data_IF_190529375756
#
_entry.id   IF_190529375756
#
_cell.length_a   1.000
_cell.length_b   1.000
_cell.length_c   1.000
_cell.angle_alpha   90.00
_cell.angle_beta   90.00
_cell.angle_gamma   90.00
#
_symmetry.space_group_name_H-M   'P 1'
#
loop_
_entity.id
_entity.type
_entity.pdbx_description
1 polymer ?
#
# COMPACT_ATOMS: atom_id res chain seq x y z
N UNK A 1 -3.23 -2.72 -2.20
CA UNK A 1 -2.48 -1.91 -2.33
C UNK A 1 -1.14 -2.29 -3.26
N UNK A 2 -1.24 -1.68 -4.43
CA UNK A 2 -0.61 -2.68 -5.45
C UNK A 2 1.00 -2.10 -5.73
N UNK A 3 1.76 -3.18 -5.34
CA UNK A 3 3.31 -3.13 -6.04
C UNK A 3 3.75 -2.20 -7.20
N UNK A 4 4.35 -1.48 -7.41
CA UNK A 4 4.67 -0.69 -8.84
C UNK A 4 5.82 -1.66 -9.00
N UNK A 5 5.87 -2.49 -9.20
CA UNK A 5 6.70 -2.73 -10.27
C UNK A 5 6.95 -1.65 -11.81
N UNK A 6 7.82 -0.93 -11.87
CA UNK A 6 8.06 0.28 -13.10
C UNK A 6 9.27 -0.39 -13.55
N UNK A 7 8.74 -1.07 -14.66
CA UNK A 7 10.01 -0.97 -16.17
C UNK A 7 10.18 0.40 -16.70
N UNK A 8 11.29 0.68 -16.62
CA UNK A 8 11.55 2.04 -16.92
C UNK A 8 12.37 1.66 -18.20
N UNK A 9 11.95 2.86 -19.41
CA UNK A 9 12.42 3.02 -20.74
C UNK A 9 12.88 4.36 -20.78
N UNK A 10 14.22 4.15 -21.10
CA UNK A 10 15.02 5.46 -21.44
C UNK A 10 14.57 5.89 -22.53
N UNK A 11 13.47 6.54 -22.47
CA UNK A 11 13.37 7.39 -23.95
C UNK A 11 14.45 8.93 -23.54
N UNK A 12 15.58 8.52 -24.76
CA UNK A 12 16.53 9.69 -24.98
C UNK A 12 15.99 10.53 -26.41
N UNK A 13 15.13 11.35 -26.15
CA UNK A 13 14.95 12.07 -27.25
C UNK A 13 15.97 12.81 -27.66
N UNK A 14 16.61 12.56 -28.73
CA UNK A 14 18.02 13.28 -30.00
C UNK A 14 16.87 14.18 -30.94
N UNK A 15 16.71 15.41 -31.52
CA UNK A 15 16.28 16.70 -31.51
C UNK A 15 17.42 16.48 -33.10
N UNK A 16 16.52 16.16 -34.22
CA UNK A 16 16.93 15.77 -35.68
C UNK A 16 17.12 17.63 -36.09
N UNK A 17 18.30 17.96 -36.39
CA UNK A 17 18.58 19.28 -37.24
C UNK A 17 18.70 18.46 -39.30
N UNK A 18 18.22 18.78 -39.82
CA UNK A 18 18.50 18.30 -41.07
C UNK A 18 19.71 19.43 -41.83
N UNK A 19 20.64 18.22 -41.91
CA UNK A 19 22.04 18.46 -42.85
C UNK A 19 21.96 18.06 -44.28
N UNK A 20 22.08 19.55 -44.96
CA UNK A 20 22.49 18.98 -46.85
C UNK A 20 22.94 17.86 -46.99
N UNK A 21 23.38 17.09 -47.81
CA UNK A 21 24.26 15.76 -48.49
C UNK A 21 24.75 16.82 -49.15
N UNK A 22 25.80 16.05 -48.29
CA UNK A 22 27.61 16.30 -49.10
C UNK A 22 28.39 15.12 -48.97
N UNK A 23 28.96 14.42 -50.24
CA UNK A 23 29.63 13.45 -50.30
C UNK A 23 30.20 12.63 -49.10
N UNK A 24 29.38 11.02 -49.00
CA UNK A 24 29.74 9.57 -48.43
C UNK A 24 31.27 9.73 -47.69
N UNK A 25 31.61 9.70 -46.53
CA UNK A 25 32.45 9.48 -46.16
C UNK A 25 32.96 7.86 -46.12
N UNK A 26 34.31 7.14 -46.58
CA UNK A 26 34.76 6.59 -45.87
C UNK A 26 34.09 5.78 -44.63
N UNK A 27 34.02 4.33 -44.73
CA UNK A 27 33.62 3.85 -43.61
C UNK A 27 34.27 3.74 -42.66
N UNK A 28 33.66 4.25 -41.64
CA UNK A 28 34.11 4.69 -39.90
C UNK A 28 34.89 3.19 -39.43
N UNK A 29 35.77 2.85 -38.89
CA UNK A 29 36.47 1.57 -38.27
C UNK A 29 35.71 1.16 -36.98
N UNK A 30 34.94 0.20 -37.75
CA UNK A 30 34.18 -0.71 -36.78
C UNK A 30 34.20 -0.55 -35.34
N UNK A 31 33.50 0.45 -34.64
CA UNK A 31 33.26 0.63 -33.17
C UNK A 31 33.69 -0.82 -32.37
N UNK A 32 34.77 -1.33 -31.51
CA UNK A 32 34.39 -2.45 -31.08
C UNK A 32 33.31 -2.83 -30.34
N UNK A 33 32.14 -3.64 -30.99
CA UNK A 33 31.09 -4.08 -30.68
C UNK A 33 31.36 -4.42 -28.70
N UNK A 34 30.41 -3.74 -28.07
CA UNK A 34 30.68 -3.72 -26.71
C UNK A 34 29.87 -5.20 -25.92
N UNK A 35 30.10 -5.65 -25.30
CA UNK A 35 28.99 -6.59 -24.72
C UNK A 35 28.14 -6.27 -24.58
N UNK A 36 26.65 -6.81 -24.39
CA UNK A 36 25.38 -6.10 -23.89
C UNK A 36 24.76 -7.29 -23.94
N UNK A 37 23.49 -7.03 -23.11
CA UNK A 37 22.95 -7.89 -22.44
C UNK A 37 21.77 -8.46 -23.75
N UNK A 38 21.64 -9.85 -23.81
CA UNK A 38 20.41 -10.21 -24.46
C UNK A 38 19.09 -9.82 -24.51
N UNK A 39 18.60 -9.52 -25.83
CA UNK A 39 17.24 -8.77 -25.47
C UNK A 39 16.33 -10.28 -25.09
N UNK A 40 15.08 -10.32 -24.36
CA UNK A 40 14.67 -11.58 -23.71
C UNK A 40 14.11 -11.86 -25.26
N UNK A 41 13.33 -12.98 -25.42
CA UNK A 41 12.49 -13.25 -26.46
C UNK A 41 10.99 -13.17 -26.37
N UNK A 42 11.00 -12.60 -25.20
CA UNK A 42 9.27 -12.13 -25.37
C UNK A 42 9.32 -10.42 -25.52
N UNK A 43 10.84 -9.82 -25.19
CA UNK A 43 10.83 -8.47 -26.16
C UNK A 43 10.64 -8.00 -27.42
N UNK A 44 10.33 -7.15 -28.22
CA UNK A 44 11.07 -6.35 -29.54
C UNK A 44 11.83 -5.34 -28.91
N UNK A 45 12.76 -5.09 -29.34
CA UNK A 45 13.46 -4.01 -29.14
C UNK A 45 13.75 -3.17 -30.34
N UNK A 46 13.20 -2.30 -30.74
CA UNK A 46 13.63 -1.05 -32.20
C UNK A 46 14.13 -0.09 -31.95
N UNK A 47 14.90 0.24 -32.38
CA UNK A 47 15.58 1.44 -32.36
C UNK A 47 16.43 2.06 -31.20
N UNK A 48 16.43 0.97 -30.31
CA UNK A 48 16.82 1.05 -28.87
C UNK A 48 18.65 0.74 -28.76
N UNK A 49 19.20 1.15 -28.90
CA UNK A 49 20.93 0.62 -28.37
C UNK A 49 21.01 -0.55 -28.12
N UNK A 50 21.94 -1.87 -27.73
CA UNK A 50 22.16 -2.76 -26.79
C UNK A 50 22.72 -2.02 -25.06
N UNK A 51 22.09 -2.56 -24.40
CA UNK A 51 22.41 -2.59 -23.15
C UNK A 51 23.73 -2.75 -22.95
N UNK A 52 24.52 -2.26 -22.78
CA UNK A 52 26.21 -2.71 -22.10
C UNK A 52 25.94 -4.00 -20.85
N UNK A 53 26.40 -4.76 -21.01
CA UNK A 53 26.85 -5.57 -19.53
C UNK A 53 27.20 -4.71 -18.84
N UNK A 54 28.64 -4.16 -18.70
CA UNK A 54 28.73 -3.08 -17.54
C UNK A 54 27.83 -1.97 -16.86
N UNK A 55 27.18 -1.81 -17.86
CA UNK A 55 26.13 -0.69 -17.34
C UNK A 55 25.00 -1.38 -16.52
N UNK A 56 24.41 -2.77 -17.19
CA UNK A 56 23.87 -3.59 -16.19
C UNK A 56 24.39 -4.34 -14.93
N UNK A 57 25.65 -4.32 -14.87
CA UNK A 57 26.00 -4.74 -13.60
C UNK A 57 26.36 -3.36 -12.58
N UNK A 58 26.64 -2.37 -12.70
CA UNK A 58 26.73 -1.12 -12.22
C UNK A 58 25.22 -0.98 -11.58
N UNK A 59 23.74 -1.06 -12.49
CA UNK A 59 22.38 -0.81 -11.74
C UNK A 59 22.24 -1.72 -10.80
N UNK A 60 22.42 -3.01 -11.43
CA UNK A 60 21.68 -4.45 -10.79
C UNK A 60 22.01 -4.44 -9.18
N UNK A 61 23.02 -4.06 -8.33
CA UNK A 61 22.62 -3.38 -7.16
C UNK A 61 21.39 -2.98 -6.85
N UNK A 62 21.51 -1.63 -7.15
CA UNK A 62 19.89 -0.85 -7.33
C UNK A 62 18.63 -1.30 -7.13
N UNK A 63 18.49 -2.81 -7.98
CA UNK A 63 17.10 -2.97 -8.27
C UNK A 63 17.00 -4.42 -7.34
N UNK A 64 18.36 -5.14 -6.53
CA UNK A 64 17.96 -5.90 -5.72
C UNK A 64 18.08 -5.59 -4.30
N UNK A 65 17.00 -4.68 -4.12
CA UNK A 65 16.32 -4.69 -2.48
C UNK A 65 15.10 -5.26 -2.67
N UNK A 66 15.01 -6.16 -1.00
CA UNK A 66 14.11 -6.90 -1.08
C UNK A 66 13.57 -6.36 0.65
N UNK A 67 13.14 -5.08 0.51
CA UNK A 67 11.84 -4.92 1.50
C UNK A 67 10.91 -6.02 2.48
N UNK A 68 10.58 -5.85 3.76
CA UNK A 68 9.83 -6.66 4.07
C UNK A 68 8.51 -5.80 4.41
N UNK A 69 7.10 -6.20 3.75
CA UNK A 69 5.81 -5.56 4.52
C UNK A 69 5.49 -6.40 5.64
N UNK A 70 4.84 -5.60 6.73
CA UNK A 70 3.81 -6.06 7.64
C UNK A 70 2.59 -6.70 7.47
N UNK A 71 2.24 -8.11 6.99
CA UNK A 71 1.41 -8.77 6.99
C UNK A 71 0.09 -9.29 8.13
N UNK A 72 0.63 -8.75 9.42
CA UNK A 72 -0.03 -9.15 10.53
C UNK A 72 0.45 -9.90 11.53
N UNK A 73 0.36 -9.93 12.47
CA UNK A 73 0.29 -10.37 13.78
C UNK A 73 0.12 -12.49 13.78
N UNK A 74 0.97 -13.39 14.26
CA UNK A 74 0.55 -14.49 14.61
C UNK A 74 -0.24 -14.37 16.23
N UNK A 75 -1.46 -14.50 16.24
CA UNK A 75 -2.32 -14.12 17.35
C UNK A 75 -1.78 -15.04 18.52
N UNK A 76 -0.81 -16.44 17.83
CA UNK A 76 -0.97 -17.11 19.10
C UNK A 76 0.84 -17.08 19.84
N UNK A 77 1.49 -16.81 18.69
CA UNK A 77 2.64 -16.96 18.80
C UNK A 77 3.51 -15.61 18.79
N UNK A 78 3.24 -14.55 19.03
CA UNK A 78 3.98 -13.25 18.66
C UNK A 78 4.74 -12.91 17.77
N UNK A 79 4.56 -14.16 16.81
CA UNK A 79 5.48 -13.73 15.60
C UNK A 79 5.02 -12.46 14.52
N UNK A 80 5.79 -12.36 13.50
CA UNK A 80 4.97 -11.19 12.39
C UNK A 80 4.84 -11.99 11.05
N UNK A 81 4.18 -11.92 10.36
CA UNK A 81 3.78 -12.63 9.41
C UNK A 81 4.23 -11.32 8.54
N UNK A 82 4.88 -11.27 7.27
CA UNK A 82 5.59 -10.47 6.52
C UNK A 82 5.49 -10.96 5.21
N UNK A 83 5.54 -9.84 4.10
CA UNK A 83 5.58 -10.02 2.54
C UNK A 83 7.11 -9.83 2.22
N UNK A 84 7.87 -10.44 1.39
CA UNK A 84 9.46 -10.50 1.09
C UNK A 84 9.21 -11.13 0.21
N UNK A 85 10.48 -10.80 -0.92
CA UNK A 85 10.91 -11.45 -1.68
C UNK A 85 12.03 -12.04 -1.78
N UNK A 86 12.37 -13.41 -2.08
CA UNK A 86 14.04 -13.61 -1.71
C UNK A 86 14.13 -14.36 -3.26
N UNK A 87 12.86 -14.69 -4.07
CA UNK A 87 13.62 -14.74 -5.48
C UNK A 87 12.95 -13.88 -6.34
N UNK A 88 11.77 -14.37 -7.50
CA UNK A 88 11.50 -13.06 -8.47
C UNK A 88 9.83 -12.86 -7.68
N UNK A 89 9.32 -13.32 -6.92
CA UNK A 89 8.60 -12.74 -6.73
C UNK A 89 7.79 -12.70 -4.74
N UNK A 90 6.90 -12.37 -4.84
CA UNK A 90 6.64 -11.86 -3.09
C UNK A 90 6.02 -13.13 -2.48
N UNK A 91 6.19 -13.60 -1.45
CA UNK A 91 6.47 -14.87 -0.72
C UNK A 91 6.06 -14.25 1.10
N UNK A 92 5.07 -15.07 1.09
CA UNK A 92 5.24 -14.93 2.88
C UNK A 92 5.93 -15.67 3.79
N UNK A 93 6.39 -14.94 4.66
CA UNK A 93 7.50 -15.34 5.63
C UNK A 93 7.00 -15.06 6.65
N UNK A 94 7.48 -16.07 7.87
CA UNK A 94 7.00 -15.75 9.37
C UNK A 94 8.65 -15.18 10.26
N UNK A 95 8.87 -14.50 10.76
CA UNK A 95 9.86 -13.97 11.97
C UNK A 95 9.28 -14.36 13.55
N UNK A 96 10.05 -15.31 13.95
CA UNK A 96 9.32 -15.39 15.46
C UNK A 96 9.41 -14.84 16.32
N UNK A 97 10.89 -13.80 16.28
CA UNK A 97 11.01 -12.80 17.18
C UNK A 97 12.16 -11.18 16.10
N UNK A 98 12.14 -10.30 16.81
CA UNK A 98 13.16 -9.30 16.82
C UNK A 98 13.96 -9.67 15.89
N UNK A 99 14.18 -9.11 14.79
CA UNK A 99 15.84 -9.11 13.91
C UNK A 99 15.67 -11.02 13.84
N UNK A 100 14.46 -12.30 14.14
CA UNK A 100 14.94 -13.47 13.77
C UNK A 100 14.85 -14.14 12.41
N UNK A 101 14.93 -14.98 11.93
CA UNK A 101 15.28 -15.38 10.55
C UNK A 101 14.02 -15.52 10.16
N UNK A 102 13.68 -14.69 9.04
CA UNK A 102 12.74 -14.60 7.81
C UNK A 102 12.64 -16.54 7.13
N UNK A 103 11.93 -16.92 7.65
CA UNK A 103 11.21 -18.29 7.66
C UNK A 103 10.09 -18.44 6.42
N UNK A 104 10.46 -19.03 4.96
CA UNK A 104 9.49 -18.85 3.77
C UNK A 104 8.40 -19.97 4.64
N UNK A 105 7.15 -19.74 4.15
CA UNK A 105 5.98 -20.52 4.50
C UNK A 105 5.20 -20.47 3.19
N UNK A 106 5.51 -19.46 2.28
CA UNK A 106 4.62 -19.99 1.07
C UNK A 106 5.68 -20.15 -0.24
N UNK A 107 5.47 -21.25 -1.32
CA UNK A 107 6.13 -21.60 -1.92
C UNK A 107 5.36 -21.84 -3.92
N UNK A 108 5.27 -20.28 -4.06
CA UNK A 108 4.29 -20.03 -5.25
C UNK A 108 5.42 -19.42 -6.38
N UNK A 109 4.96 -19.87 -7.56
CA UNK A 109 5.24 -18.87 -8.84
C UNK A 109 4.81 -17.38 -9.10
N UNK A 110 3.46 -17.35 -8.80
CA UNK A 110 2.87 -15.69 -7.78
C UNK A 110 3.25 -15.39 -7.33
N UNK A 111 3.08 -14.12 -7.03
CA UNK A 111 2.90 -13.43 -5.63
C UNK A 111 1.92 -13.78 -4.91
N UNK A 112 1.87 -13.72 -3.78
CA UNK A 112 0.91 -13.90 -2.69
C UNK A 112 0.48 -13.02 -1.43
N UNK A 113 -0.87 -13.18 -0.99
CA UNK A 113 -0.51 -12.06 0.47
C UNK A 113 -1.51 -13.25 1.48
N UNK A 114 -1.58 -12.56 2.38
CA UNK A 114 -2.29 -13.45 3.22
C UNK A 114 -2.34 -13.10 4.41
N UNK A 115 -3.69 -13.05 5.35
CA UNK A 115 -3.85 -13.01 6.53
C UNK A 115 -4.25 -14.01 7.71
N UNK A 116 -3.52 -14.20 9.05
CA UNK A 116 -4.03 -14.90 10.04
C UNK A 116 -6.06 -14.56 10.19
N UNK A 117 -6.61 -15.47 10.60
CA UNK A 117 -8.22 -15.54 11.24
C UNK A 117 -7.54 -14.88 12.42
N UNK A 118 -8.36 -13.72 12.59
CA UNK A 118 -8.12 -12.72 13.98
C UNK A 118 -8.56 -13.72 15.34
N UNK A 119 -7.64 -13.61 16.28
CA UNK A 119 -7.99 -14.21 17.24
C UNK A 119 -7.43 -15.36 17.37
N UNK A 120 -8.15 -16.58 16.78
CA UNK A 120 -8.02 -17.52 16.90
C UNK A 120 -6.55 -18.34 15.99
N UNK A 121 -6.08 -17.53 15.20
CA UNK A 121 -4.59 -17.70 14.76
C UNK A 121 -4.69 -19.40 13.84
N UNK A 122 -5.37 -19.84 14.00
CA UNK A 122 -5.77 -21.06 13.47
C UNK A 122 -5.79 -21.26 12.23
N UNK A 123 -5.87 -20.69 11.12
CA UNK A 123 -6.25 -20.60 9.97
C UNK A 123 -5.19 -19.09 9.04
N UNK A 124 -4.19 -19.38 7.93
CA UNK A 124 -3.92 -18.41 7.50
C UNK A 124 -4.54 -18.14 6.19
N UNK A 125 -5.19 -17.21 5.85
CA UNK A 125 -5.70 -17.01 4.84
C UNK A 125 -4.75 -16.77 3.59
N UNK A 126 -4.60 -17.03 2.39
CA UNK A 126 -3.81 -16.30 1.22
C UNK A 126 -5.08 -16.25 0.13
N UNK A 127 -4.79 -15.04 -0.56
CA UNK A 127 -5.11 -14.39 -1.70
C UNK A 127 -3.91 -14.84 -3.04
N UNK A 128 -4.27 -15.11 -4.09
CA UNK A 128 -3.36 -15.37 -5.39
C UNK A 128 -4.12 -15.27 -6.45
N UNK A 129 -3.01 -14.56 -7.73
CA UNK A 129 -4.08 -14.68 -8.67
C UNK A 129 -2.95 -16.08 -10.11
N UNK A 130 -3.30 -15.95 -10.69
CA UNK A 130 -2.65 -17.10 -12.10
C UNK A 130 -2.16 -15.95 -12.93
N UNK A 131 -0.73 -15.52 -13.02
CA UNK A 131 0.05 -15.39 -14.31
C UNK A 131 -0.11 -13.57 -14.49
N UNK A 132 -0.86 -13.05 -12.96
CA UNK A 132 -1.14 -11.52 -13.09
C UNK A 132 -2.48 -11.47 -13.99
N UNK A 133 -3.38 -12.15 -14.05
CA UNK A 133 -5.02 -12.41 -14.41
C UNK A 133 -5.54 -11.34 -13.32
N UNK A 134 -5.30 -10.97 -12.38
CA UNK A 134 -5.83 -10.76 -11.43
C UNK A 134 -7.43 -11.46 -10.83
N UNK A 135 -7.41 -12.49 -11.15
CA UNK A 135 -9.03 -13.32 -10.87
C UNK A 135 -8.13 -14.21 -9.52
N UNK A 136 -8.16 -13.34 -8.78
CA UNK A 136 -7.96 -13.99 -7.24
C UNK A 136 -8.56 -15.14 -7.09
N UNK A 137 -7.79 -16.29 -6.30
CA UNK A 137 -8.16 -17.20 -5.80
C UNK A 137 -8.18 -17.56 -4.22
N UNK A 138 -9.00 -17.09 -3.19
CA UNK A 138 -8.94 -17.79 -1.85
C UNK A 138 -8.73 -18.96 -1.52
N UNK A 139 -7.30 -19.43 -0.22
CA UNK A 139 -6.85 -20.54 -0.34
C UNK A 139 -6.58 -20.25 0.87
N UNK A 140 -6.59 -21.52 2.18
CA UNK A 140 -5.83 -21.74 3.19
C UNK A 140 -4.43 -21.88 2.73
N UNK A 141 -3.15 -21.83 3.91
CA UNK A 141 -2.07 -21.91 3.81
C UNK A 141 -1.59 -22.76 5.04
N UNK A 142 -1.44 -24.49 4.67
CA UNK A 142 -0.71 -24.84 5.89
C UNK A 142 0.70 -26.03 5.98
N UNK A 143 1.36 -25.85 6.21
CA UNK A 143 2.64 -26.55 6.40
C UNK A 143 3.07 -26.51 4.79
N UNK A 144 2.97 -25.00 3.71
CA UNK A 144 3.93 -24.57 2.87
C UNK A 144 2.64 -25.31 1.70
N UNK A 145 1.31 -25.39 1.92
CA UNK A 145 0.21 -26.34 0.64
C UNK A 145 -0.70 -25.47 0.76
N UNK A 146 -0.92 -24.91 -0.34
CA UNK A 146 -2.41 -23.79 -0.25
C UNK A 146 -3.51 -25.02 -0.79
N UNK A 147 -4.86 -25.12 -0.14
CA UNK A 147 -6.13 -25.80 0.22
C UNK A 147 -6.95 -24.74 -0.97
N UNK A 148 -7.44 -24.62 -2.07
CA UNK A 148 -8.45 -23.49 -2.48
C UNK A 148 -9.86 -23.60 -1.82
N UNK A 149 -10.10 -22.70 -1.68
CA UNK A 149 -11.94 -22.00 -0.66
C UNK A 149 -12.83 -21.94 -2.08
N UNK A 150 -12.33 -21.16 -3.01
CA UNK A 150 -13.13 -20.45 -4.03
C UNK A 150 -13.36 -21.03 -5.15
N UNK A 151 -13.72 -21.16 -6.29
CA UNK A 151 -14.34 -21.92 -7.66
C UNK A 151 -13.07 -21.58 -8.09
N UNK A 152 -12.15 -21.66 -8.01
CA UNK A 152 -10.72 -21.58 -9.27
C UNK A 152 -10.81 -20.95 -10.73
N UNK A 153 -11.93 -19.96 -10.67
CA UNK A 153 -12.27 -19.59 -12.20
C UNK A 153 -13.03 -17.92 -12.23
N UNK A 154 -13.63 -18.01 -11.52
CA UNK A 154 -14.07 -16.31 -10.98
C UNK A 154 -13.24 -15.45 -10.28
N UNK A 155 -13.05 -13.74 -10.13
CA UNK A 155 -12.36 -13.03 -9.62
C UNK A 155 -12.92 -12.90 -8.09
N UNK A 156 -12.32 -13.24 -7.21
CA UNK A 156 -12.50 -12.93 -5.81
C UNK A 156 -11.52 -12.20 -5.39
N UNK A 157 -11.79 -11.53 -4.50
CA UNK A 157 -11.39 -10.61 -3.50
C UNK A 157 -11.75 -10.57 -2.04
N UNK A 158 -10.78 -11.15 -1.09
CA UNK A 158 -10.64 -10.95 0.45
C UNK A 158 -11.38 -9.58 0.70
N UNK A 159 -12.20 -9.49 1.43
CA UNK A 159 -12.34 -8.13 2.58
C UNK A 159 -12.37 -7.98 3.70
N UNK A 160 -12.76 -8.37 4.27
CA UNK A 160 -12.77 -8.20 5.94
C UNK A 160 -13.17 -10.25 6.69
N UNK A 161 -12.26 -10.01 7.93
CA UNK A 161 -12.46 -11.22 8.78
C UNK A 161 -13.48 -10.98 9.94
N UNK A 162 -14.45 -11.26 10.30
CA UNK A 162 -14.71 -11.21 11.51
C UNK A 162 -13.82 -11.08 12.88
N UNK A 163 -14.23 -10.39 13.83
CA UNK A 163 -13.55 -10.24 14.97
C UNK A 163 -12.89 -11.64 15.34
N UNK A 164 -13.69 -12.62 15.74
CA UNK A 164 -14.37 -14.03 16.68
C UNK A 164 -13.12 -15.00 15.67
N UNK A 165 -13.18 -14.40 14.26
CA UNK A 165 -11.63 -15.34 13.60
C UNK A 165 -12.79 -16.40 12.66
N UNK A 166 -13.99 -16.35 13.06
CA UNK A 166 -14.64 -17.30 12.77
C UNK A 166 -15.69 -17.47 10.71
N UNK A 167 -15.04 -16.24 10.42
CA UNK A 167 -15.72 -15.94 8.70
C UNK A 167 -15.18 -14.94 8.25
N UNK A 168 -14.97 -15.28 7.11
CA UNK A 168 -14.33 -14.44 6.20
C UNK A 168 -15.38 -13.34 5.01
N UNK A 169 -15.27 -12.60 4.71
CA UNK A 169 -16.16 -11.98 3.96
C UNK A 169 -15.09 -11.30 2.46
N UNK A 170 -15.82 -12.03 1.19
CA UNK A 170 -14.98 -11.61 0.21
C UNK A 170 -15.96 -11.04 -0.71
N UNK A 171 -15.96 -10.31 -2.04
CA UNK A 171 -16.49 -10.53 -3.63
C UNK A 171 -16.24 -11.55 -4.41
N UNK A 172 -16.90 -11.31 -5.61
CA UNK A 172 -16.90 -12.39 -6.21
C UNK A 172 -18.12 -12.67 -7.64
N UNK A 173 -17.22 -12.62 -8.88
CA UNK A 173 -18.07 -12.52 -10.08
C UNK A 173 -18.59 -13.17 -10.17
N UNK A 174 -18.49 -14.82 -9.03
CA UNK A 174 -19.03 -16.26 -9.69
C UNK A 174 -20.14 -16.42 -10.05
N UNK A 175 -21.17 -15.29 -9.54
CA UNK A 175 -22.75 -15.40 -9.73
C UNK A 175 -22.54 -15.41 -12.04
N UNK A 176 -22.41 -14.05 -12.65
CA UNK A 176 -22.24 -13.93 -13.70
C UNK A 176 -21.15 -13.41 -14.84
N UNK A 177 -20.25 -13.75 -13.42
CA UNK A 177 -18.64 -13.04 -14.51
C UNK A 177 -18.82 -11.74 -14.82
N UNK A 178 -19.42 -10.69 -13.95
CA UNK A 178 -19.65 -9.23 -14.22
C UNK A 178 -19.26 -8.85 -12.85
N UNK A 179 -20.29 -8.84 -12.48
CA UNK A 179 -20.83 -8.11 -11.03
C UNK A 179 -19.76 -8.84 -9.64
N UNK A 180 -19.54 -7.76 -8.91
CA UNK A 180 -19.19 -8.29 -7.31
C UNK A 180 -19.95 -8.15 -6.24
N UNK A 181 -20.58 -9.64 -5.83
CA UNK A 181 -21.39 -9.97 -5.29
C UNK A 181 -20.57 -10.46 -3.71
N UNK A 182 -21.11 -9.59 -2.59
CA UNK A 182 -20.90 -10.40 -1.65
C UNK A 182 -21.15 -11.55 -0.88
N UNK A 183 -19.65 -12.18 -0.73
CA UNK A 183 -20.09 -14.04 -0.07
C UNK A 183 -19.99 -13.75 1.63
N UNK A 184 -20.22 -14.58 2.40
CA UNK A 184 -19.30 -14.52 3.48
C UNK A 184 -18.97 -16.30 3.38
N UNK A 185 -18.26 -16.96 4.32
CA UNK A 185 -17.83 -18.21 4.56
C UNK A 185 -16.94 -18.79 6.06
N UNK A 186 -16.98 -19.49 6.54
CA UNK A 186 -16.14 -20.34 6.98
C UNK A 186 -15.03 -20.87 6.55
N UNK A 187 -13.57 -20.41 6.69
CA UNK A 187 -12.65 -20.76 5.67
C UNK A 187 -12.66 -22.23 6.25
N UNK A 188 -12.56 -22.57 7.24
CA UNK A 188 -12.33 -24.22 7.31
C UNK A 188 -13.50 -25.08 6.89
N UNK A 189 -14.75 -24.18 6.50
CA UNK A 189 -15.67 -25.31 5.81
C UNK A 189 -16.03 -24.45 4.43
N UNK A 190 -15.53 -24.57 3.12
CA UNK A 190 -15.69 -23.97 2.02
C UNK A 190 -16.95 -23.90 1.82
N UNK A 191 -17.54 -25.11 1.73
CA UNK A 191 -18.62 -25.53 1.39
C UNK A 191 -20.10 -24.56 2.18
N UNK A 192 -19.65 -24.09 3.00
CA UNK A 192 -20.48 -22.95 3.62
C UNK A 192 -20.22 -21.61 3.18
N UNK A 193 -19.97 -21.31 1.81
CA UNK A 193 -19.89 -19.78 1.41
C UNK A 193 -21.00 -19.23 0.96
N UNK A 194 -21.43 -18.71 0.87
CA UNK A 194 -23.36 -18.13 0.50
C UNK A 194 -23.14 -16.55 -0.02
N UNK A 195 -24.18 -16.63 -0.72
CA UNK A 195 -24.37 -14.93 -1.21
C UNK A 195 -24.57 -14.45 0.12
N UNK A 196 -24.44 -12.98 0.20
CA UNK A 196 -25.31 -12.31 1.65
C UNK A 196 -25.72 -10.69 0.86
N UNK A 197 -25.39 -10.54 -0.56
CA UNK A 197 -25.35 -9.62 -1.30
C UNK A 197 -25.68 -10.03 -3.02
N UNK A 198 -26.74 -9.79 -3.43
CA UNK A 198 -26.53 -9.65 -5.10
C UNK A 198 -25.84 -8.15 -5.48
N UNK A 199 -24.61 -7.78 -6.14
CA UNK A 199 -24.53 -6.26 -6.06
C UNK A 199 -24.54 -6.18 -7.41
N UNK A 200 -24.47 -4.89 -8.03
CA UNK A 200 -24.45 -4.05 -9.49
C UNK A 200 -23.31 -3.59 -9.80
N UNK A 201 -22.69 -4.54 -10.82
CA UNK A 201 -21.55 -3.50 -11.08
C UNK A 201 -20.42 -4.11 -10.01
N UNK A 202 -19.05 -3.07 -10.01
CA UNK A 202 -17.91 -3.39 -8.94
C UNK A 202 -18.05 -2.13 -7.75
N UNK A 203 -17.42 -2.00 -7.06
CA UNK A 203 -16.95 -1.22 -6.05
C UNK A 203 -17.82 -1.62 -4.53
N UNK A 204 -18.45 -2.81 -4.35
CA UNK A 204 -19.18 -3.05 -3.25
C UNK A 204 -17.72 -4.34 -2.44
N UNK A 205 -17.90 -3.96 -1.22
CA UNK A 205 -17.20 -4.30 -0.43
C UNK A 205 -17.73 -4.35 1.45
N UNK A 206 -17.87 -5.59 1.60
CA UNK A 206 -17.76 -6.05 2.93
C UNK A 206 -16.47 -5.65 3.59
N UNK A 207 -17.00 -4.32 4.76
CA UNK A 207 -15.69 -3.66 5.16
C UNK A 207 -15.87 -3.84 6.78
N UNK A 208 -17.00 -4.51 7.39
CA UNK A 208 -16.09 -5.16 9.15
C UNK A 208 -18.16 -5.59 9.24
N UNK A 209 -17.72 -6.96 10.15
CA UNK A 209 -18.87 -7.45 10.42
C UNK A 209 -18.98 -6.65 11.42
N UNK A 210 -20.68 -6.62 12.37
CA UNK A 210 -21.05 -6.47 13.22
C UNK A 210 -21.09 -7.44 14.60
N UNK A 211 -20.73 -7.29 15.92
CA UNK A 211 -20.60 -8.06 16.99
C UNK A 211 -21.94 -8.88 16.68
N UNK A 212 -21.48 -10.66 16.82
CA UNK A 212 -22.14 -11.43 16.80
C UNK A 212 -22.41 -12.36 15.59
N UNK A 213 -21.94 -11.75 14.57
CA UNK A 213 -21.44 -11.64 12.74
C UNK A 213 -23.20 -12.06 12.44
N UNK A 214 -24.05 -11.26 13.19
CA UNK A 214 -25.68 -11.44 12.60
C UNK A 214 -25.87 -10.38 11.21
N UNK A 215 -25.22 -8.85 11.59
CA UNK A 215 -24.70 -7.89 10.32
C UNK A 215 -23.48 -7.54 10.08
N UNK A 216 -23.35 -6.65 9.42
CA UNK A 216 -22.07 -6.19 8.56
C UNK A 216 -22.43 -4.83 8.05
N UNK A 217 -21.18 -4.49 7.67
CA UNK A 217 -21.00 -2.74 7.04
C UNK A 217 -20.74 -3.50 5.73
N UNK A 218 -20.81 -2.26 5.08
CA UNK A 218 -21.07 -2.65 3.28
C UNK A 218 -20.58 -1.43 2.71
N UNK A 219 -19.36 -0.73 2.12
CA UNK A 219 -19.17 -0.12 1.25
C UNK A 219 -19.55 -0.06 0.12
N UNK A 220 -20.11 0.87 -0.97
CA UNK A 220 -20.21 1.13 -2.21
C UNK A 220 -18.83 1.95 -2.99
N UNK A 221 -18.01 1.88 -3.12
CA UNK A 221 -16.67 2.77 -3.64
C UNK A 221 -16.94 3.35 -4.85
N UNK A 222 -17.36 4.24 -4.95
CA UNK A 222 -17.67 5.04 -6.60
C UNK A 222 -16.76 6.13 -7.13
N UNK A 223 -15.73 6.49 -6.23
CA UNK A 223 -14.55 7.32 -6.41
C UNK A 223 -14.02 7.57 -5.18
N UNK A 224 -12.81 8.07 -5.18
CA UNK A 224 -11.67 9.41 -3.78
C UNK A 224 -12.64 10.15 -2.71
N UNK A 225 -13.46 10.24 -3.16
CA UNK A 225 -14.17 11.10 -2.87
C UNK A 225 -15.33 10.92 -2.13
N UNK A 226 -16.11 9.62 -2.91
CA UNK A 226 -17.48 8.99 -2.76
C UNK A 226 -17.78 7.78 -2.60
N UNK A 227 -18.07 7.29 -1.18
CA UNK A 227 -17.80 6.11 -1.00
C UNK A 227 -19.65 6.08 -0.03
N UNK A 228 -20.26 5.07 -0.09
CA UNK A 228 -21.59 5.12 0.25
C UNK A 228 -21.58 3.95 1.32
N UNK A 229 -22.17 4.26 2.68
CA UNK A 229 -22.08 2.56 3.42
C UNK A 229 -23.11 2.21 4.16
N UNK A 230 -23.35 1.10 3.82
CA UNK A 230 -24.63 0.31 4.23
C UNK A 230 -24.35 -0.75 5.76
N UNK A 231 -25.65 -0.90 6.12
CA UNK A 231 -25.64 -2.06 7.14
C UNK A 231 -26.06 -3.14 6.07
N UNK A 232 -25.93 -4.43 6.62
CA UNK A 232 -26.34 -5.27 5.98
C UNK A 232 -26.90 -6.38 7.01
N UNK A 233 -28.34 -7.15 6.62
CA UNK A 233 -28.38 -8.04 7.66
C UNK A 233 -28.84 -9.43 7.20
N UNK A 234 -27.59 -9.93 7.67
CA UNK A 234 -27.73 -11.56 6.87
C UNK A 234 -28.75 -12.72 6.84
N UNK A 235 -29.68 -12.41 7.77
CA UNK A 235 -30.65 -12.99 7.75
C UNK A 235 -31.77 -12.64 7.04
N UNK A 236 -32.66 -11.22 6.31
CA UNK A 236 -32.87 -10.89 5.62
C UNK A 236 -32.39 -10.52 4.30
N UNK A 237 -31.25 -10.43 4.18
CA UNK A 237 -30.25 -9.55 3.36
C UNK A 237 -30.55 -7.88 2.77
N UNK A 238 -31.12 -7.34 3.79
CA UNK A 238 -31.63 -6.23 4.00
C UNK A 238 -30.73 -5.16 4.60
N UNK A 239 -30.24 -4.28 3.22
CA UNK A 239 -29.58 -3.26 3.54
C UNK A 239 -30.04 -2.07 3.58
N UNK A 240 -29.90 -0.94 4.42
CA UNK A 240 -29.94 0.01 4.83
C UNK A 240 -28.57 1.10 5.31
N UNK A 241 -29.04 2.53 4.02
CA UNK A 241 -27.68 3.25 3.78
C UNK A 241 -27.94 4.01 5.54
N UNK A 242 -26.41 4.51 5.46
CA UNK A 242 -26.04 5.12 6.58
C UNK A 242 -25.21 6.40 5.69
N UNK A 243 -26.45 7.70 6.79
CA UNK A 243 -26.36 8.72 6.21
C UNK A 243 -27.30 9.12 4.33
N UNK A 244 -27.17 10.17 4.10
CA UNK A 244 -27.16 10.13 2.46
C UNK A 244 -26.80 9.84 1.36
N UNK A 245 -27.09 8.64 0.68
CA UNK A 245 -25.90 8.10 -0.54
C UNK A 245 -25.84 8.91 -1.83
N UNK A 246 -26.62 10.63 -1.21
CA UNK A 246 -26.11 11.49 -2.28
C UNK A 246 -25.71 12.30 -1.54
N UNK A 247 -24.43 12.56 -0.83
CA UNK A 247 -23.76 13.23 -0.71
C UNK A 247 -22.37 12.58 -0.89
N UNK A 248 -21.69 13.04 -1.40
CA UNK A 248 -20.55 13.09 -1.85
C UNK A 248 -19.49 13.05 -0.49
N UNK A 249 -19.36 12.01 0.02
CA UNK A 249 -18.58 11.58 1.23
C UNK A 249 -17.43 10.78 1.03
N UNK A 250 -16.17 11.00 1.18
CA UNK A 250 -15.17 10.26 1.45
C UNK A 250 -15.21 9.12 2.65
N UNK A 251 -14.87 7.76 3.01
CA UNK A 251 -14.61 7.07 4.07
C UNK A 251 -13.44 5.87 3.84
N UNK A 252 -12.17 5.86 4.26
CA UNK A 252 -11.35 5.56 3.90
C UNK A 252 -10.83 4.27 4.66
N UNK A 253 -11.41 4.18 6.03
CA UNK A 253 -11.12 3.25 7.18
C UNK A 253 -12.32 2.98 7.95
N UNK A 254 -13.02 1.74 8.60
CA UNK A 254 -14.26 1.77 9.50
C UNK A 254 -13.89 -0.06 10.38
N UNK A 255 -13.82 0.43 11.80
CA UNK A 255 -13.52 0.01 12.61
C UNK A 255 -14.79 -0.13 13.74
N UNK A 256 -15.03 -1.18 14.09
CA UNK A 256 -15.74 -1.64 15.04
C UNK A 256 -15.38 -1.78 16.30
N UNK A 257 -15.69 -1.11 17.65
CA UNK A 257 -15.44 -1.42 19.01
C UNK A 257 -16.04 -2.06 19.57
N UNK A 258 -15.59 -2.93 20.38
CA UNK A 258 -16.08 -3.81 21.27
C UNK A 258 -17.69 -3.46 22.24
N UNK A 259 -17.80 -2.61 22.29
CA UNK A 259 -18.61 -1.53 22.68
C UNK A 259 -19.72 -1.43 21.96
N UNK A 260 -19.20 -1.78 20.27
CA UNK A 260 -20.18 -1.51 19.03
C UNK A 260 -20.14 0.06 18.44
N UNK A 261 -19.26 0.47 19.28
CA UNK A 261 -19.17 2.17 18.39
C UNK A 261 -18.24 1.95 16.97
N UNK A 262 -19.14 2.50 15.99
CA UNK A 262 -18.62 2.22 14.78
C UNK A 262 -17.40 3.52 14.54
N UNK A 263 -15.91 3.08 14.19
CA UNK A 263 -15.05 4.24 14.19
C UNK A 263 -14.81 3.91 12.79
N UNK A 264 -14.47 5.45 12.10
CA UNK A 264 -14.45 5.86 10.33
C UNK A 264 -13.51 6.56 10.57
N UNK A 265 -12.70 7.04 9.51
CA UNK A 265 -11.71 8.13 8.80
C UNK A 265 -12.81 8.68 7.52
N UNK A 266 -13.17 9.86 7.83
CA UNK A 266 -13.95 10.77 7.05
C UNK A 266 -13.74 11.87 6.78
N UNK A 267 -14.23 12.82 5.50
CA UNK A 267 -14.26 13.79 5.63
C UNK A 267 -15.42 15.05 5.43
N UNK A 268 -16.54 14.28 6.21
CA UNK A 268 -17.74 14.57 6.62
C UNK A 268 -17.87 15.88 7.70
N UNK A 269 -18.42 16.99 6.73
CA UNK A 269 -18.08 18.50 7.42
C UNK A 269 -16.54 19.15 7.51
N UNK A 270 -15.46 18.55 6.57
CA UNK A 270 -13.93 18.98 6.70
C UNK A 270 -13.59 18.79 5.00
N UNK A 271 -12.77 19.62 5.10
CA UNK A 271 -11.81 19.48 3.66
C UNK A 271 -10.99 18.25 4.18
N UNK A 272 -10.40 17.74 5.38
CA UNK A 272 -9.52 16.58 5.38
C UNK A 272 -10.50 15.75 6.03
N UNK A 273 -9.97 14.16 5.21
CA UNK A 273 -10.59 13.28 6.27
C UNK A 273 -10.16 13.19 7.66
N UNK A 274 -10.64 12.88 8.62
CA UNK A 274 -10.65 13.20 10.32
C UNK A 274 -11.34 11.44 10.60
N UNK A 275 -10.35 10.58 11.31
CA UNK A 275 -11.10 10.03 12.67
C UNK A 275 -12.08 10.95 13.34
N UNK A 276 -13.13 9.77 13.43
CA UNK A 276 -14.29 10.07 14.39
C UNK A 276 -15.11 8.69 14.38
N UNK A 277 -16.31 9.27 14.97
CA UNK A 277 -17.25 8.44 14.98
C UNK A 277 -18.53 8.69 14.63
N UNK A 278 -18.87 7.41 13.75
CA UNK A 278 -20.35 7.20 12.86
C UNK A 278 -21.69 7.07 13.54
N UNK A 279 -22.42 7.55 13.28
CA UNK A 279 -23.33 7.04 13.96
C UNK A 279 -24.57 6.06 12.98
N UNK A 280 -24.67 4.98 13.11
CA UNK A 280 -25.19 4.31 12.01
C UNK A 280 -26.66 4.45 11.75
N UNK A 281 -27.32 5.03 12.71
CA UNK A 281 -28.95 5.22 12.52
C UNK A 281 -29.13 6.33 11.70
N UNK A 282 -28.22 7.87 12.34
CA UNK A 282 -28.58 8.69 11.67
C UNK A 282 -27.28 9.41 10.44
N UNK A 283 -26.50 8.86 10.29
CA UNK A 283 -25.35 9.02 9.53
C UNK A 283 -24.30 10.19 9.90
N UNK A 284 -24.32 10.15 11.27
CA UNK A 284 -23.93 11.62 12.11
C UNK A 284 -22.67 11.29 12.42
N UNK A 285 -21.44 11.78 11.79
CA UNK A 285 -20.04 11.87 11.94
C UNK A 285 -19.68 12.99 12.99
N UNK A 286 -19.31 12.37 14.00
CA UNK A 286 -18.56 13.54 15.23
C UNK A 286 -16.82 13.34 15.36
N UNK A 287 -16.13 14.08 14.93
CA UNK A 287 -14.85 14.01 14.56
C UNK A 287 -14.13 13.62 15.51
N UNK A 288 -12.92 13.33 16.01
CA UNK A 288 -12.05 13.15 17.17
C UNK A 288 -10.72 13.72 17.17
N UNK A 289 -9.83 13.54 15.61
CA UNK A 289 -9.02 13.99 15.42
C UNK A 289 -9.13 15.32 14.84
N UNK A 290 -7.88 16.02 15.08
CA UNK A 290 -8.08 17.55 14.62
C UNK A 290 -7.09 18.35 13.55
N UNK A 291 -6.70 17.18 13.23
CA UNK A 291 -5.41 17.22 12.20
C UNK A 291 -5.85 17.82 10.93
N UNK A 292 -4.77 18.75 10.54
CA UNK A 292 -4.87 19.84 8.79
C UNK A 292 -4.56 18.83 7.61
N UNK A 293 -4.21 17.60 7.83
CA UNK A 293 -3.98 16.51 6.89
C UNK A 293 -5.09 15.22 7.04
N UNK A 294 -5.02 14.63 5.80
CA UNK A 294 -5.81 13.19 5.76
C UNK A 294 -5.41 12.53 6.67
N UNK A 295 -6.13 11.70 7.62
CA UNK A 295 -6.39 10.44 8.26
C UNK A 295 -6.36 9.04 7.31
N UNK A 296 -5.64 8.65 6.86
CA UNK A 296 -6.01 7.65 6.04
C UNK A 296 -5.93 6.46 5.91
N UNK A 297 -5.56 6.10 7.83
CA UNK A 297 -6.06 4.35 8.57
C UNK A 297 -5.58 4.48 9.64
N UNK A 298 -6.32 3.50 10.53
CA UNK A 298 -6.17 3.18 11.42
C UNK A 298 -6.31 1.87 12.03
N UNK A 299 -6.12 1.69 13.11
CA UNK A 299 -6.75 0.31 13.75
C UNK A 299 -7.11 0.48 15.42
N UNK A 300 -7.50 -0.02 15.93
CA UNK A 300 -8.19 -0.18 17.16
C UNK A 300 -8.08 -1.77 17.87
N UNK A 301 -7.45 -1.54 19.42
CA UNK A 301 -7.44 -2.07 20.35
C UNK A 301 -8.60 -3.77 20.75
N UNK A 302 -8.30 -4.60 20.65
CA UNK A 302 -9.30 -5.67 20.66
C UNK A 302 -10.16 -4.98 22.01
N UNK A 303 -9.68 -4.15 23.37
CA UNK A 303 -10.17 -3.80 24.52
C UNK A 303 -11.16 -1.85 23.86
N UNK A 304 -11.03 -1.67 22.73
CA UNK A 304 -11.35 -0.46 22.65
C UNK A 304 -10.66 1.19 23.10
N UNK A 305 -9.67 0.82 23.90
CA UNK A 305 -8.96 1.87 24.67
C UNK A 305 -8.55 2.59 23.47
N UNK A 306 -7.36 1.92 22.71
CA UNK A 306 -6.40 2.84 22.01
C UNK A 306 -6.44 2.65 20.41
N UNK A 307 -6.47 3.80 19.98
CA UNK A 307 -6.71 3.73 18.71
C UNK A 307 -4.96 4.53 18.14
N UNK A 308 -4.43 3.23 17.27
CA UNK A 308 -3.48 4.20 16.56
C UNK A 308 -3.82 4.41 14.63
N UNK A 309 -3.40 5.56 14.52
CA UNK A 309 -3.75 5.76 13.54
C UNK A 309 -2.65 6.66 12.48
N UNK A 310 -2.66 6.78 10.99
CA UNK A 310 -1.32 7.40 10.41
C UNK A 310 -2.33 8.67 9.51
N UNK A 311 -1.41 9.61 9.83
CA UNK A 311 -1.58 11.12 9.20
C UNK A 311 -0.86 11.74 8.08
N UNK A 312 -1.22 12.14 6.73
CA UNK A 312 -0.63 11.99 5.92
C UNK A 312 -0.18 13.39 5.43
N UNK A 313 0.71 13.77 6.34
CA UNK A 313 1.51 15.32 6.11
C UNK A 313 2.30 15.74 4.85
N UNK A 314 2.29 16.09 3.43
CA UNK A 314 2.62 16.17 2.32
C UNK A 314 3.56 14.90 2.13
N UNK A 315 2.79 14.11 1.89
CA UNK A 315 3.56 12.63 1.35
C UNK A 315 4.23 11.97 2.23
N UNK A 316 4.15 12.20 3.73
CA UNK A 316 5.07 11.84 4.63
C UNK A 316 4.16 11.41 5.65
N UNK A 317 3.98 9.94 6.22
CA UNK A 317 3.65 9.76 7.03
C UNK A 317 3.68 9.99 8.65
N UNK A 318 2.88 9.79 9.53
CA UNK A 318 2.93 10.85 10.99
C UNK A 318 1.93 10.01 11.76
N UNK A 319 2.39 9.03 12.69
CA UNK A 319 1.79 8.01 13.51
C UNK A 319 1.35 8.78 14.59
N UNK A 320 0.18 8.27 15.33
CA UNK A 320 -0.62 9.02 16.16
C UNK A 320 -1.34 7.81 17.13
N UNK A 321 -1.48 7.74 18.59
CA UNK A 321 -1.56 6.97 19.45
C UNK A 321 -3.16 8.01 20.08
N UNK A 322 -4.23 7.42 19.94
CA UNK A 322 -5.74 8.08 20.79
C UNK A 322 -5.91 7.48 21.88
N UNK A 323 -5.81 7.82 23.27
CA UNK A 323 -6.32 7.44 24.10
C UNK A 323 -7.93 7.66 24.74
N UNK A 324 -9.06 6.65 23.88
CA UNK A 324 -10.39 6.72 23.87
C UNK A 324 -10.87 7.12 24.88
N UNK A 325 -10.14 6.75 25.82
CA UNK A 325 -11.12 7.33 27.29
C UNK A 325 -11.10 9.04 27.34
N UNK A 326 -9.85 9.07 27.31
CA UNK A 326 -9.26 10.81 28.08
C UNK A 326 -9.34 11.81 26.68
N UNK A 327 -9.08 11.21 25.34
CA UNK A 327 -9.12 11.44 24.43
C UNK A 327 -7.59 12.24 23.99
N UNK A 328 -6.67 11.89 24.65
CA UNK A 328 -5.47 12.49 25.14
C UNK A 328 -4.93 11.64 23.06
N UNK A 329 -4.43 12.35 22.43
CA UNK A 329 -3.46 11.87 21.35
C UNK A 329 -1.47 11.86 21.48
N UNK A 330 -1.15 11.48 21.23
CA UNK A 330 0.28 10.80 21.37
C UNK A 330 0.81 11.04 20.20
N UNK A 331 1.91 11.49 19.75
CA UNK A 331 2.50 11.58 18.94
C UNK A 331 3.84 10.87 18.90
N UNK A 332 4.00 9.96 17.85
CA UNK A 332 5.45 9.24 17.69
C UNK A 332 5.96 9.86 16.49
N UNK A 333 6.97 10.81 17.64
CA UNK A 333 7.95 11.50 16.49
C UNK A 333 9.55 10.98 16.48
N UNK A 334 9.83 9.45 17.22
CA UNK A 334 10.91 8.78 16.91
C UNK A 334 11.22 8.44 14.91
N UNK A 335 9.93 8.02 14.58
CA UNK A 335 10.27 7.66 13.21
C UNK A 335 10.43 9.17 12.22
N UNK A 336 11.44 9.00 11.58
CA UNK A 336 11.50 9.59 10.36
C UNK A 336 10.60 10.07 9.67
N UNK A 337 11.17 11.04 8.37
CA UNK A 337 10.14 10.90 7.71
C UNK A 337 9.94 9.35 6.42
N UNK A 338 8.77 9.27 5.90
CA UNK A 338 8.98 7.82 5.30
C UNK A 338 7.51 7.29 5.32
N UNK A 339 7.16 6.27 4.77
CA UNK A 339 5.85 5.60 4.48
C UNK A 339 5.89 4.78 5.86
N UNK A 340 4.25 4.67 6.33
CA UNK A 340 3.82 3.71 7.30
C UNK A 340 2.79 3.10 6.66
N UNK A 341 2.91 1.47 6.56
CA UNK A 341 1.99 0.61 5.48
C UNK A 341 1.36 -0.83 6.92
N UNK A 342 0.52 -1.11 6.65
CA UNK A 342 -0.12 -2.74 7.70
C UNK A 342 -0.06 -2.25 8.95
N UNK A 343 -1.12 -1.25 9.72
CA UNK A 343 -0.80 -0.83 11.04
C UNK A 343 -1.81 -1.79 11.16
N UNK A 344 -1.43 -2.64 12.80
CA UNK A 344 -2.31 -3.47 13.65
C UNK A 344 -2.18 -3.61 15.11
N UNK A 345 -3.04 -3.34 15.85
CA UNK A 345 -2.70 -3.76 16.91
C UNK A 345 -2.44 -4.87 17.34
N UNK A 346 -1.88 -5.64 18.12
CA UNK A 346 -1.90 -6.74 18.31
C UNK A 346 -2.48 -7.17 19.65
N UNK A 347 -3.42 -8.91 19.99
CA UNK A 347 -4.07 -8.69 21.37
C UNK A 347 -3.81 -7.83 22.66
N UNK A 348 -2.03 -8.51 22.33
CA UNK A 348 -1.63 -7.94 23.52
C UNK A 348 -0.60 -6.36 23.55
N UNK A 349 -1.17 -5.64 22.73
CA UNK A 349 -1.38 -4.20 22.47
C UNK A 349 -0.42 -3.20 21.94
N UNK A 350 0.75 -4.14 21.53
CA UNK A 350 1.83 -4.16 20.68
C UNK A 350 1.48 -3.61 19.45
N UNK A 351 1.72 -2.39 19.03
CA UNK A 351 1.30 -2.46 17.16
C UNK A 351 2.77 -2.32 16.17
N UNK A 352 1.92 -3.27 15.48
CA UNK A 352 3.12 -3.95 14.62
C UNK A 352 2.85 -3.02 13.45
N UNK A 353 3.75 -2.84 12.59
CA UNK A 353 3.57 -2.10 10.75
C UNK A 353 5.20 -1.83 10.76
N UNK A 354 4.95 -2.10 8.76
CA UNK A 354 6.16 -1.38 7.57
C UNK A 354 6.01 -0.10 8.02
N UNK A 355 7.65 -0.02 7.68
CA UNK A 355 8.30 1.63 7.40
C UNK A 355 9.30 1.40 6.59
N UNK A 356 8.98 2.48 5.41
CA UNK A 356 9.78 2.89 4.28
C UNK A 356 10.12 4.06 4.71
N UNK A 357 11.71 4.43 4.20
CA UNK A 357 12.30 5.84 4.55
C UNK A 357 13.13 5.78 3.38
N UNK A 358 13.69 7.04 2.76
CA UNK A 358 14.83 7.79 1.94
C UNK A 358 16.27 6.31 2.25
N UNK A 359 16.22 6.02 3.33
CA UNK A 359 17.22 5.21 3.88
C UNK A 359 16.87 3.92 4.25
N UNK A 360 15.13 3.47 4.22
CA UNK A 360 15.17 2.09 4.68
C UNK A 360 14.02 1.53 3.33
N UNK A 361 14.65 0.03 3.02
CA UNK A 361 13.86 -0.69 1.87
C UNK A 361 12.46 -1.08 2.26
N UNK A 362 11.85 -0.65 3.06
CA UNK A 362 10.70 -1.09 3.96
C UNK A 362 11.06 -2.42 5.02
N UNK A 363 10.81 -2.11 6.06
CA UNK A 363 11.11 -3.22 7.29
C UNK A 363 9.88 -3.19 8.32
N UNK A 364 9.64 -4.18 9.01
CA UNK A 364 8.98 -4.39 9.77
C UNK A 364 9.46 -4.30 11.37
N UNK A 365 8.31 -3.28 11.84
CA UNK A 365 9.04 -2.79 13.55
C UNK A 365 7.52 -2.68 14.65
N UNK A 366 7.69 -3.04 15.19
CA UNK A 366 6.64 -2.88 16.42
C UNK A 366 6.71 -1.61 17.10
N UNK A 367 5.99 -1.09 18.04
CA UNK A 367 5.58 -0.13 18.75
C UNK A 367 5.07 -0.53 20.33
N UNK A 368 5.95 -0.85 21.52
CA UNK A 368 4.81 -0.55 22.60
C UNK A 368 4.07 0.70 22.94
N UNK A 369 3.44 0.96 22.55
CA UNK A 369 2.64 2.24 23.55
C UNK A 369 2.42 2.82 24.81
N UNK A 370 3.27 1.69 25.80
CA UNK A 370 3.04 2.11 27.07
C UNK A 370 4.51 2.62 27.46
N UNK A 371 5.36 2.43 26.80
CA UNK A 371 6.91 2.60 26.60
C UNK A 371 7.42 3.81 25.88
N UNK A 372 6.63 3.61 24.87
CA UNK A 372 6.98 4.22 23.36
C UNK A 372 7.84 3.10 22.63
N UNK A 373 8.84 2.60 22.80
CA UNK A 373 10.02 1.66 22.58
C UNK A 373 9.29 1.14 21.02
N UNK A 374 10.27 1.76 20.52
CA UNK A 374 10.33 0.68 18.76
C UNK A 374 11.31 0.09 18.75
N UNK A 375 11.03 -1.29 18.25
CA UNK A 375 11.64 -2.13 18.33
C UNK A 375 11.27 -2.91 16.45
N UNK A 376 12.92 -3.08 16.24
CA UNK A 376 12.99 -3.68 14.91
C UNK A 376 12.93 -4.95 14.57
N UNK A 377 12.33 -5.91 13.63
CA UNK A 377 11.90 -6.77 13.22
C UNK A 377 12.80 -7.37 12.09
N UNK A 378 12.74 -6.67 10.93
CA UNK A 378 13.53 -7.38 9.97
C UNK A 378 14.59 -5.83 9.33
N UNK A 379 15.80 -6.51 8.65
CA UNK A 379 16.29 -5.79 8.64
C UNK A 379 16.27 -6.61 6.69
N UNK A 380 16.28 -5.71 6.18
CA UNK A 380 16.09 -5.59 3.78
C UNK A 380 17.46 -5.62 3.67
N UNK A 381 17.62 -6.47 2.72
CA UNK A 381 18.69 -6.76 1.79
C UNK A 381 18.57 -5.32 1.01
N UNK A 382 19.63 -4.65 0.40
CA UNK A 382 19.76 -3.28 -0.60
C UNK A 382 21.26 -3.78 -1.49
N UNK A 383 20.94 -5.06 -1.88
CA UNK A 383 21.90 -5.46 -3.07
C UNK A 383 23.20 -5.23 -2.62
N UNK A 384 24.12 -5.01 -0.97
CA UNK A 384 24.95 -4.95 -1.06
C UNK A 384 25.49 -3.59 -0.72
N UNK A 385 24.64 -2.37 -1.54
CA UNK A 385 24.38 -0.85 -1.35
C UNK A 385 24.06 -0.69 0.35
N UNK A 386 25.04 0.65 0.67
CA UNK A 386 24.83 0.41 2.26
C UNK A 386 23.60 2.42 1.75
N UNK A 387 22.58 1.92 2.64
CA UNK A 387 21.22 3.08 2.14
C UNK A 387 21.34 4.13 2.99
N UNK A 388 22.49 4.01 4.43
CA UNK A 388 22.93 5.21 4.81
C UNK A 388 23.35 6.76 3.85
N UNK A 389 24.21 5.98 2.82
CA UNK A 389 23.96 7.49 2.38
C UNK A 389 22.62 7.56 1.25
N UNK A 390 21.92 7.71 1.08
CA UNK A 390 20.78 8.00 0.15
C UNK A 390 20.51 8.89 0.63
N UNK A 391 19.69 9.96 -0.05
CA UNK A 391 19.68 11.39 0.16
C UNK A 391 18.17 11.32 0.74
N UNK A 392 17.70 12.29 1.65
CA UNK A 392 16.53 12.09 2.12
C UNK A 392 15.65 13.53 1.06
N UNK A 393 14.56 13.01 0.71
CA UNK A 393 13.60 14.53 0.08
C UNK A 393 13.73 16.32 1.21
N UNK A 394 13.58 16.45 0.41
CA UNK A 394 12.70 18.21 0.53
C UNK A 394 11.74 17.98 0.15
N UNK A 395 10.85 18.93 0.98
CA UNK A 395 8.99 18.96 0.74
C UNK A 395 9.57 20.41 -0.35
N UNK A 396 9.36 20.88 -1.52
CA UNK A 396 9.23 22.35 -1.81
C UNK A 396 8.05 22.28 -2.34
N UNK A 397 7.54 24.17 -1.45
CA UNK A 397 5.99 24.40 -2.22
C UNK A 397 6.45 25.37 -2.86
N UNK A 398 6.01 25.44 -4.40
CA UNK A 398 5.52 26.70 -5.01
C UNK A 398 4.05 26.54 -5.73
N UNK A 399 4.08 28.04 -5.98
CA UNK A 399 2.71 28.65 -6.44
C UNK A 399 2.63 28.06 -8.18
N UNK A 400 1.75 28.07 -8.33
CA UNK A 400 0.78 27.29 -9.30
C UNK A 400 0.14 28.66 -10.33
N UNK A 401 0.29 28.54 -11.67
CA UNK A 401 -0.65 29.85 -12.91
C UNK A 401 -1.63 31.02 -11.62
N UNK A 402 -2.13 30.08 -10.85
CA UNK A 402 -3.64 31.44 -10.23
C UNK A 402 -3.27 31.03 -9.12
N UNK A 403 -1.96 31.23 -8.22
CA UNK A 403 -1.33 31.69 -6.98
C UNK A 403 -1.66 30.24 -6.07
N UNK A 404 -2.76 29.19 -6.48
CA UNK A 404 -2.37 27.48 -5.56
C UNK A 404 -1.30 27.08 -5.37
N UNK A 405 -1.28 26.84 -3.92
CA UNK A 405 0.01 26.45 -3.48
C UNK A 405 0.55 24.88 -3.79
N UNK A 406 1.41 24.59 -4.60
CA UNK A 406 1.46 23.21 -4.80
C UNK A 406 2.55 22.80 -4.47
N UNK A 407 3.14 20.71 -3.79
CA UNK A 407 4.24 20.61 -3.24
C UNK A 407 5.07 19.58 -4.44
N UNK A 408 6.05 19.21 -3.72
CA UNK A 408 6.73 18.22 -4.16
C UNK A 408 7.95 17.72 -3.12
N UNK A 409 8.47 16.22 -3.59
CA UNK A 409 9.63 16.06 -2.94
C UNK A 409 10.68 15.91 -4.04
N UNK A 410 11.76 16.67 -3.41
CA UNK A 410 12.92 17.37 -4.24
C UNK A 410 13.85 16.33 -3.61
N UNK A 411 14.86 15.13 -4.22
CA UNK A 411 16.03 14.68 -3.92
C UNK A 411 16.93 15.34 -4.53
N UNK A 412 18.35 15.66 -4.09
CA UNK A 412 18.96 16.36 -4.69
C UNK A 412 20.25 15.37 -4.46
N UNK A 413 21.15 15.17 -5.23
CA UNK A 413 22.32 14.44 -5.36
C UNK A 413 23.23 15.17 -3.84
N UNK A 414 23.93 14.15 -3.77
CA UNK A 414 25.41 14.72 -2.31
C UNK A 414 26.17 15.84 -3.08
N UNK A 415 26.18 17.35 -2.90
CA UNK A 415 26.78 18.35 -2.56
C UNK A 415 28.57 18.06 -3.21
N UNK A 416 28.91 17.13 -2.24
CA UNK A 416 30.56 17.16 -1.96
C UNK A 416 31.01 15.80 -2.88
N UNK A 417 29.67 15.12 -3.16
CA UNK A 417 30.43 14.10 -4.72
C UNK A 417 29.90 14.81 -5.77
N UNK A 418 28.75 15.85 -6.07
CA UNK A 418 28.20 16.25 -7.25
C UNK A 418 28.39 18.02 -7.26
N UNK A 419 29.09 18.65 -6.92
CA UNK A 419 29.44 19.85 -7.37
C UNK A 419 28.42 20.78 -7.86
N UNK A 420 28.40 22.33 -7.69
CA UNK A 420 27.50 22.68 -8.60
C UNK A 420 25.76 22.41 -9.22
N UNK A 421 25.76 22.98 -10.31
CA UNK A 421 24.74 22.44 -11.06
C UNK A 421 24.49 21.15 -11.44
N UNK A 422 23.55 20.85 -11.06
CA UNK A 422 23.38 19.46 -11.76
C UNK A 422 21.93 19.10 -12.63
N UNK A 423 21.40 18.21 -13.64
CA UNK A 423 20.39 17.80 -14.04
C UNK A 423 19.07 17.56 -13.52
N UNK A 424 17.82 17.39 -13.42
CA UNK A 424 17.06 17.31 -12.98
C UNK A 424 15.80 16.82 -13.63
N UNK A 425 15.82 15.63 -13.09
CA UNK A 425 14.16 14.77 -13.65
C UNK A 425 13.19 15.22 -12.95
N UNK A 426 11.92 15.05 -13.48
CA UNK A 426 10.90 15.02 -13.14
C UNK A 426 9.88 14.11 -13.45
N UNK A 427 9.48 13.75 -12.17
CA UNK A 427 8.76 12.09 -12.60
C UNK A 427 7.78 12.70 -11.77
N UNK A 428 6.26 12.66 -12.68
CA UNK A 428 4.90 13.15 -12.23
C UNK A 428 4.23 11.56 -11.95
N UNK A 429 3.47 11.47 -10.65
CA UNK A 429 2.62 10.09 -10.87
C UNK A 429 1.61 10.05 -11.27
N UNK A 430 0.94 8.74 -11.83
CA UNK A 430 0.08 8.97 -12.64
C UNK A 430 -1.31 9.04 -12.12
N UNK A 431 -2.71 8.76 -12.51
CA UNK A 431 -4.13 8.93 -11.54
C UNK A 431 -5.00 9.40 -12.43
N UNK A 432 -5.19 11.52 -12.46
CA UNK A 432 -4.01 12.04 -11.38
C UNK A 432 -4.02 11.52 -9.76
N UNK A 433 -5.45 10.93 -9.27
CA UNK A 433 -5.82 10.81 -7.92
C UNK A 433 -4.64 9.64 -7.42
N UNK A 434 -4.03 10.02 -6.78
CA UNK A 434 -2.29 9.68 -6.31
C UNK A 434 -1.65 10.22 -5.88
N UNK A 435 -0.50 10.29 -5.37
CA UNK A 435 0.45 10.66 -4.24
C UNK A 435 1.75 10.21 -4.68
N UNK A 436 2.71 11.38 -4.74
CA UNK A 436 4.73 10.94 -5.03
C UNK A 436 4.77 11.24 -3.36
N UNK A 437 5.12 10.20 -2.52
CA UNK A 437 5.47 9.96 -0.78
C UNK A 437 6.88 9.95 -0.99
N UNK A 438 7.08 10.39 0.39
CA UNK A 438 8.69 10.32 0.66
C UNK A 438 8.76 8.82 0.98
N UNK A 439 10.11 7.79 0.61
CA UNK A 439 10.39 6.70 0.68
C UNK A 439 11.76 6.14 0.15
N UNK A 440 11.87 5.11 -0.15
CA UNK A 440 13.04 4.57 -0.68
C UNK A 440 13.20 4.54 -2.48
N UNK A 441 13.95 5.14 -3.01
CA UNK A 441 13.92 5.57 -4.20
C UNK A 441 14.33 4.25 -4.79
N UNK A 442 14.83 3.37 -4.48
CA UNK A 442 15.23 2.04 -5.26
C UNK A 442 16.49 1.94 -6.31
N UNK A 443 15.74 1.95 -7.52
CA UNK A 443 16.85 2.33 -8.36
C UNK A 443 17.26 3.60 -8.82
N UNK A 444 15.79 4.97 -8.68
CA UNK A 444 16.64 5.98 -9.21
C UNK A 444 17.65 6.20 -8.21
N UNK A 445 17.96 5.86 -6.70
CA UNK A 445 19.01 6.05 -6.18
C UNK A 445 20.57 5.89 -6.93
N UNK A 446 20.52 5.49 -8.21
CA UNK A 446 21.38 5.33 -9.11
C UNK A 446 21.56 6.49 -9.56
N UNK A 447 20.53 7.17 -9.93
CA UNK A 447 20.35 8.66 -10.53
C UNK A 447 21.11 9.42 -9.48
N UNK A 448 20.27 9.28 -8.10
CA UNK A 448 21.23 10.33 -7.68
C UNK A 448 22.55 9.85 -6.92
N UNK A 449 22.91 8.86 -6.64
CA UNK A 449 24.54 8.23 -6.33
C UNK A 449 25.14 8.17 -7.20
N UNK A 450 25.04 7.91 -8.45
CA UNK A 450 26.17 7.52 -9.50
C UNK A 450 25.91 8.59 -10.59
N UNK A 451 25.15 9.13 -10.86
CA UNK A 451 24.98 10.21 -11.83
C UNK A 451 25.02 11.28 -11.42
N UNK A 452 24.66 11.54 -10.64
CA UNK A 452 24.77 13.17 -9.80
C UNK A 452 23.26 13.89 -10.58
N UNK A 453 22.29 13.05 -10.82
CA UNK A 453 20.93 13.38 -11.30
C UNK A 453 20.03 13.74 -10.38
N UNK A 454 19.25 14.98 -9.82
CA UNK A 454 18.60 15.04 -9.29
C UNK A 454 17.12 14.65 -9.90
N UNK A 455 16.11 14.19 -8.79
CA UNK A 455 14.64 13.99 -8.82
C UNK A 455 13.78 14.91 -8.29
N UNK A 456 12.88 15.41 -8.92
CA UNK A 456 11.51 16.18 -8.10
C UNK A 456 10.49 15.40 -8.64
N UNK A 457 10.02 14.87 -7.52
CA UNK A 457 8.31 14.36 -7.43
C UNK A 457 7.60 15.28 -7.41
N UNK A 458 6.70 16.27 -8.27
CA UNK A 458 5.81 17.31 -7.79
C UNK A 458 4.59 16.26 -7.53
N UNK A 459 3.40 16.74 -6.26
CA UNK A 459 2.05 16.35 -6.49
C UNK A 459 1.25 17.48 -6.76
N UNK A 460 0.65 16.96 -7.84
CA UNK A 460 0.63 17.90 -8.84
C UNK A 460 -1.47 18.51 -8.10
N UNK A 461 -2.25 19.13 -9.19
CA UNK A 461 -3.32 19.50 -8.89
C UNK A 461 -4.48 18.00 -8.75
N UNK A 462 -5.05 17.60 -8.36
CA UNK A 462 -5.57 16.40 -8.10
C UNK A 462 -5.13 15.10 -7.41
N UNK A 463 -3.93 15.74 -6.93
CA UNK A 463 -3.10 14.83 -6.05
C UNK A 463 -4.08 14.32 -4.33
N UNK A 464 -3.87 12.80 -4.52
CA UNK A 464 -4.59 12.48 -2.88
C UNK A 464 -3.76 13.54 -1.50
N UNK A 465 -4.52 13.15 -0.19
CA UNK A 465 -3.73 13.67 1.10
C UNK A 465 -3.14 14.98 1.00
N UNK A 466 -4.18 16.02 0.51
CA UNK A 466 -4.10 17.45 0.71
C UNK A 466 -5.65 17.82 0.97
N UNK A 467 -6.39 17.10 1.11
CA UNK A 467 -7.38 17.51 1.14
C UNK A 467 -8.44 17.68 -0.14
N UNK A 468 -10.05 17.38 -0.01
CA UNK A 468 -11.32 17.02 -0.79
C UNK A 468 -11.15 18.14 -1.85
N UNK A 469 -10.64 19.62 -1.86
CA UNK A 469 -10.85 20.92 -2.62
C UNK A 469 -9.52 20.83 -3.39
N UNK A 470 -8.67 19.73 -3.34
CA UNK A 470 -7.18 19.69 -3.66
C UNK A 470 -7.25 18.86 -4.67
N UNK A 471 -8.31 17.55 -4.27
CA UNK A 471 -8.54 16.53 -5.22
C UNK A 471 -9.16 16.88 -6.23
N UNK A 472 -10.04 17.82 -5.55
CA UNK A 472 -11.28 18.06 -6.80
C UNK A 472 -10.73 18.63 -8.13
N UNK A 473 -9.41 19.41 -7.80
CA UNK A 473 -8.87 20.30 -9.03
C UNK A 473 -8.14 19.70 -10.21
#
# INVERSE_FOLDING_TARGET
>A
MRPNTRLFALLLASAAVPVAAQNAPAPAPATPEVPALPVPSALTAEQMPPVPLELAARVRPYLESRGAGFAGWDPNTRAVLINTRFANVSQLHRVAMPMGARTQISFEAEPVSGSYAPTKGDVLLVAKDRGGDEYYQLHTLKDGRLTLLTDGKSRNEPNAWSKDGELVAFSSTRRNGVDSDLYVMDPRNPASARIVHESKGGGWALVAFAPGNARAYVADYKSVQDVDLYTLDFATGAMTAIGDPKAEIAYSGLEIAPDGTLWVTSDQGSDFQRLGRLDPASGAFTPVSKEQWDVDSFDISDDGKTIVYKVNEAGSDRMRILDVASGKVTKVDALPAGQIGGIEIAPWGEIGFSFNSAKSAADVWSLDPKTMQITRWTQSETGGLDPSVNVEPRIVTTRSFDGLEVSGLLYLPDPAKFPGKRPLIVDIHGGPEGQSTAGFMGADNYLLNELGVGVFLPNVRGSTGYGKTFVSL
#
